data_IF_496365974706
#
_entry.id   IF_496365974706
#
_cell.length_a   1.000
_cell.length_b   1.000
_cell.length_c   1.000
_cell.angle_alpha   90.00
_cell.angle_beta   90.00
_cell.angle_gamma   90.00
#
_symmetry.space_group_name_H-M   'P 1'
#
loop_
_entity.id
_entity.type
_entity.pdbx_description
1 polymer ?
#
# COMPACT_ATOMS: atom_id res chain seq x y z
N UNK A 1 25.35 -1.51 -26.31
CA UNK A 1 25.44 -1.06 -25.11
C UNK A 1 24.19 -1.67 -24.62
N UNK A 2 24.76 -1.87 -23.17
CA UNK A 2 23.41 -2.25 -22.66
C UNK A 2 22.96 -1.52 -21.67
N UNK A 3 21.99 -1.17 -21.77
CA UNK A 3 20.95 0.36 -21.30
C UNK A 3 21.25 0.18 -20.25
N UNK A 4 20.75 1.46 -19.15
CA UNK A 4 20.37 1.99 -18.10
C UNK A 4 20.15 0.68 -17.34
N UNK A 5 20.60 0.12 -16.47
CA UNK A 5 20.23 -1.27 -15.52
C UNK A 5 19.76 -0.11 -14.11
N UNK A 6 18.58 -1.16 -13.55
CA UNK A 6 18.28 -0.78 -11.94
C UNK A 6 19.35 -0.94 -11.07
N UNK A 7 19.89 -0.03 -10.57
CA UNK A 7 20.99 0.34 -9.52
C UNK A 7 20.19 -0.09 -8.13
N UNK A 8 20.92 -1.59 -7.67
CA UNK A 8 20.77 -1.62 -6.04
C UNK A 8 21.53 -1.35 -4.79
N UNK A 9 21.66 -0.49 -4.28
CA UNK A 9 22.44 -0.31 -3.60
C UNK A 9 21.99 -1.07 -2.18
N UNK A 10 23.39 -1.68 -1.60
CA UNK A 10 23.30 -2.47 -0.29
C UNK A 10 24.43 -1.62 0.06
N UNK A 11 23.99 -0.86 1.24
CA UNK A 11 25.26 0.08 1.61
C UNK A 11 26.30 0.57 1.34
N UNK A 12 26.74 1.75 1.74
CA UNK A 12 27.59 2.16 0.95
C UNK A 12 29.36 1.49 1.29
N UNK A 13 30.24 0.95 0.33
CA UNK A 13 31.19 0.63 0.41
C UNK A 13 31.87 1.62 1.02
N UNK A 14 32.49 1.67 2.40
CA UNK A 14 33.92 2.08 2.56
C UNK A 14 34.79 0.73 2.52
N UNK A 15 35.95 1.64 1.94
CA UNK A 15 37.37 0.03 1.98
C UNK A 15 37.04 -0.78 2.98
N UNK A 16 36.94 -1.95 2.18
CA UNK A 16 36.99 -3.19 3.42
C UNK A 16 38.14 -3.32 3.19
N UNK A 17 38.51 -2.97 4.78
CA UNK A 17 39.89 -3.60 5.23
C UNK A 17 40.04 -5.16 5.59
N UNK A 18 40.14 -6.05 4.67
CA UNK A 18 40.81 -7.83 5.32
C UNK A 18 41.06 -7.50 6.52
N UNK A 19 40.46 -8.19 7.57
CA UNK A 19 41.16 -8.29 8.71
C UNK A 19 40.42 -10.04 8.37
N UNK A 20 41.54 -11.03 8.23
CA UNK A 20 42.19 -12.18 8.39
C UNK A 20 41.73 -12.58 9.61
N UNK A 21 40.78 -12.51 10.97
CA UNK A 21 40.35 -12.93 11.60
C UNK A 21 39.02 -12.76 12.37
N UNK A 22 38.87 -14.14 11.70
CA UNK A 22 37.02 -14.88 12.11
C UNK A 22 35.96 -13.41 12.29
N UNK A 23 36.12 -12.34 11.95
CA UNK A 23 34.87 -11.40 12.06
C UNK A 23 33.54 -11.72 10.55
N UNK A 24 32.90 -11.09 11.34
CA UNK A 24 31.95 -10.83 9.70
C UNK A 24 32.18 -9.70 9.29
N UNK A 25 32.85 -9.38 8.14
CA UNK A 25 32.66 -8.35 7.09
C UNK A 25 31.24 -7.77 6.99
N UNK A 26 31.41 -6.51 7.01
CA UNK A 26 29.78 -5.52 6.83
C UNK A 26 30.49 -4.39 5.64
N UNK A 27 29.41 -4.76 4.81
CA UNK A 27 29.74 -4.07 3.22
C UNK A 27 28.43 -3.77 3.02
N UNK A 28 28.36 -2.91 1.87
CA UNK A 28 27.42 -2.29 1.12
C UNK A 28 27.66 -2.32 -0.77
N UNK A 29 27.41 -2.81 -1.10
CA UNK A 29 27.26 -3.65 -2.78
C UNK A 29 26.45 -2.90 -3.71
N UNK A 30 26.79 -1.95 -4.56
CA UNK A 30 26.04 -1.80 -5.54
C UNK A 30 25.89 -2.62 -6.52
N UNK A 31 24.67 -3.12 -7.04
CA UNK A 31 24.85 -3.90 -8.28
C UNK A 31 23.33 -3.43 -9.37
N UNK A 32 23.99 -3.24 -10.75
CA UNK A 32 23.19 -3.28 -11.68
C UNK A 32 22.92 -4.23 -12.39
N UNK A 33 21.28 -4.23 -12.24
CA UNK A 33 20.94 -5.18 -13.15
C UNK A 33 20.08 -4.60 -14.46
N UNK A 34 20.58 -5.38 -15.58
CA UNK A 34 19.40 -4.75 -17.05
C UNK A 34 18.30 -5.11 -16.70
N UNK A 35 17.50 -3.81 -16.70
CA UNK A 35 15.77 -3.61 -16.64
C UNK A 35 15.06 -4.68 -17.56
N UNK A 36 16.19 -4.44 -19.04
CA UNK A 36 15.07 -5.69 -20.15
C UNK A 36 15.13 -6.89 -19.95
N UNK A 37 16.06 -7.53 -18.87
CA UNK A 37 15.93 -8.98 -17.82
C UNK A 37 14.41 -9.29 -17.51
N UNK A 38 13.84 -8.06 -16.89
CA UNK A 38 12.70 -7.97 -16.10
C UNK A 38 11.23 -7.45 -16.36
N UNK A 39 11.40 -6.70 -17.60
CA UNK A 39 10.85 -5.47 -17.85
C UNK A 39 10.00 -4.29 -16.56
N UNK A 40 8.71 -4.25 -17.20
CA UNK A 40 8.00 -3.22 -15.64
C UNK A 40 7.35 -4.34 -15.21
N UNK A 41 7.76 -5.26 -14.81
CA UNK A 41 7.11 -6.01 -13.86
C UNK A 41 7.47 -6.51 -12.71
N UNK A 42 6.48 -5.70 -11.47
CA UNK A 42 7.21 -5.42 -9.92
C UNK A 42 7.68 -7.63 -9.39
N UNK A 43 6.76 -8.49 -9.71
CA UNK A 43 7.57 -9.32 -9.35
C UNK A 43 8.88 -10.02 -9.49
N UNK A 44 9.00 -9.90 -10.77
CA UNK A 44 10.15 -10.02 -11.65
C UNK A 44 11.35 -9.53 -11.42
N UNK A 45 11.01 -7.89 -11.02
CA UNK A 45 11.80 -6.96 -10.64
C UNK A 45 12.17 -7.30 -9.14
N UNK A 46 11.27 -7.88 -8.07
CA UNK A 46 11.60 -8.23 -6.91
C UNK A 46 12.13 -9.76 -6.54
N UNK A 47 11.91 -10.28 -7.73
CA UNK A 47 12.80 -11.66 -7.48
C UNK A 47 14.44 -11.53 -8.19
N UNK A 48 14.82 -10.11 -9.25
CA UNK A 48 15.95 -9.98 -9.67
C UNK A 48 16.37 -9.27 -8.65
N UNK A 49 15.95 -8.66 -7.97
CA UNK A 49 17.11 -7.99 -6.77
C UNK A 49 16.82 -8.47 -5.38
N UNK A 50 16.00 -9.20 -5.33
CA UNK A 50 15.89 -9.67 -3.63
C UNK A 50 15.13 -11.69 -3.88
N UNK A 51 15.95 -11.80 -5.01
CA UNK A 51 15.51 -13.30 -5.12
C UNK A 51 16.92 -14.02 -4.41
N UNK A 52 17.38 -14.71 -5.44
CA UNK A 52 18.43 -15.49 -5.34
C UNK A 52 19.49 -14.61 -4.30
N UNK A 53 19.87 -13.86 -4.33
CA UNK A 53 21.00 -13.21 -3.18
C UNK A 53 20.55 -13.19 -1.75
N UNK A 54 19.09 -13.32 -1.80
CA UNK A 54 19.19 -13.27 -0.29
C UNK A 54 18.91 -15.04 0.40
N UNK A 55 19.29 -16.04 -0.80
CA UNK A 55 19.05 -17.70 -0.55
C UNK A 55 20.63 -18.23 -0.27
N UNK A 56 21.76 -17.10 -1.08
CA UNK A 56 22.56 -17.25 -0.95
C UNK A 56 23.82 -17.43 0.40
N UNK A 57 24.13 -18.58 1.05
CA UNK A 57 24.38 -19.00 2.45
C UNK A 57 25.57 -18.20 2.41
N UNK A 58 26.22 -18.02 2.07
CA UNK A 58 27.82 -17.19 1.93
C UNK A 58 27.71 -15.75 2.86
N UNK A 59 26.25 -14.73 2.57
CA UNK A 59 25.79 -13.79 3.20
C UNK A 59 24.78 -13.84 4.47
N UNK A 60 25.16 -13.11 5.08
CA UNK A 60 24.41 -13.13 6.72
C UNK A 60 24.02 -11.46 6.65
N UNK A 61 22.30 -11.81 7.03
CA UNK A 61 21.79 -10.52 7.48
C UNK A 61 21.82 -9.67 6.42
N UNK A 62 22.07 -10.13 4.90
CA UNK A 62 21.95 -9.22 3.42
C UNK A 62 20.03 -8.37 3.87
N UNK A 63 20.31 -7.08 3.60
CA UNK A 63 19.25 -6.42 3.21
C UNK A 63 19.04 -5.36 2.06
N UNK A 64 18.30 -5.07 1.23
CA UNK A 64 17.82 -4.42 0.02
C UNK A 64 17.64 -2.75 1.28
N UNK A 65 18.66 -2.35 0.35
CA UNK A 65 18.45 -0.66 0.93
C UNK A 65 17.77 0.59 0.54
N UNK A 66 18.30 0.28 -1.08
CA UNK A 66 17.91 1.20 -2.20
C UNK A 66 17.63 1.12 -3.55
N UNK A 67 16.51 1.42 -3.89
CA UNK A 67 16.56 1.11 -5.60
C UNK A 67 16.64 2.28 -6.24
N UNK A 68 17.61 2.22 -7.34
CA UNK A 68 17.67 3.01 -8.85
C UNK A 68 17.30 3.25 -9.81
N UNK A 69 16.17 3.65 -10.09
CA UNK A 69 15.77 3.67 -11.22
C UNK A 69 15.88 4.56 -12.75
N UNK A 70 16.35 3.79 -13.85
CA UNK A 70 16.08 4.72 -15.00
C UNK A 70 15.27 5.55 -15.22
N UNK A 71 15.06 6.63 -16.06
CA UNK A 71 13.72 7.53 -16.07
C UNK A 71 12.83 6.72 -17.02
N UNK A 72 13.34 5.94 -18.34
CA UNK A 72 12.64 5.64 -18.91
C UNK A 72 11.56 4.04 -18.61
N UNK A 73 12.35 3.51 -17.24
CA UNK A 73 11.68 2.24 -16.45
C UNK A 73 10.96 2.44 -15.81
N UNK A 74 10.78 3.75 -14.82
CA UNK A 74 9.58 4.58 -14.35
C UNK A 74 8.56 4.71 -14.68
N UNK A 75 8.97 5.36 -16.15
CA UNK A 75 7.55 6.41 -17.41
C UNK A 75 6.60 4.89 -17.06
N UNK A 76 7.44 4.13 -17.41
CA UNK A 76 6.29 2.50 -17.58
C UNK A 76 5.28 2.32 -16.27
N UNK A 77 5.49 2.53 -15.66
CA UNK A 77 4.31 2.44 -14.13
C UNK A 77 3.82 3.89 -14.06
N UNK A 78 2.31 3.67 -14.18
CA UNK A 78 1.33 5.24 -13.97
C UNK A 78 1.49 6.12 -12.68
N UNK A 79 2.37 5.45 -11.61
CA UNK A 79 2.27 5.95 -10.62
C UNK A 79 0.79 6.14 -9.50
N UNK A 80 0.74 6.95 -8.59
CA UNK A 80 -0.59 7.09 -7.76
C UNK A 80 -1.69 7.82 -8.59
N UNK A 81 -2.33 7.69 -8.68
CA UNK A 81 -3.52 8.25 -9.34
C UNK A 81 -3.72 9.63 -9.22
N UNK A 82 -3.93 10.19 -7.51
CA UNK A 82 -4.06 11.43 -6.77
C UNK A 82 -3.11 11.82 -6.11
N UNK A 83 -2.14 10.90 -5.79
CA UNK A 83 -0.96 11.25 -4.65
C UNK A 83 -1.58 12.18 -3.64
N UNK A 84 -0.30 12.77 -2.23
CA UNK A 84 -0.89 13.33 -1.81
C UNK A 84 -1.87 14.54 -1.93
N UNK A 85 -1.49 15.64 -2.93
CA UNK A 85 -2.12 16.68 -3.70
C UNK A 85 -3.78 16.32 -3.98
N UNK A 86 -3.75 15.45 -4.93
CA UNK A 86 -4.84 14.94 -4.77
C UNK A 86 -6.30 14.31 -3.89
N UNK A 87 -5.50 13.37 -3.21
CA UNK A 87 -6.01 13.14 -1.88
C UNK A 87 -6.39 13.96 -0.99
N UNK A 88 -5.38 14.85 -0.69
CA UNK A 88 -6.05 16.25 0.10
C UNK A 88 -7.57 16.79 -0.39
N UNK A 89 -7.10 17.10 -1.95
CA UNK A 89 -8.54 17.85 -2.79
C UNK A 89 -9.78 16.85 -2.70
N UNK A 90 -9.36 15.66 -2.55
CA UNK A 90 -10.57 15.02 -2.81
C UNK A 90 -11.02 14.95 -1.53
N UNK A 91 -10.73 14.93 -0.01
CA UNK A 91 -10.98 15.01 0.70
C UNK A 91 -11.60 16.79 1.50
N UNK A 92 -11.07 17.31 0.38
CA UNK A 92 -11.18 18.80 0.79
C UNK A 92 -10.09 19.33 2.07
N UNK A 93 -9.50 18.81 2.02
CA UNK A 93 -8.41 19.19 3.44
C UNK A 93 -7.40 20.53 2.79
N UNK A 94 -7.67 21.53 3.79
CA UNK A 94 -6.25 22.57 3.45
C UNK A 94 -5.72 22.78 4.24
N UNK A 95 -4.21 22.95 3.62
CA UNK A 95 -3.29 23.59 4.55
C UNK A 95 -2.90 22.86 6.30
N UNK A 96 -3.29 21.93 6.24
CA UNK A 96 -3.18 21.04 7.62
C UNK A 96 -2.26 19.51 7.09
N UNK A 97 -2.39 18.25 7.63
CA UNK A 97 -2.05 17.15 7.52
C UNK A 97 -3.71 16.15 7.66
N UNK A 98 -4.05 15.41 7.02
CA UNK A 98 -4.85 14.78 7.42
C UNK A 98 -4.47 13.33 8.41
N UNK A 99 -5.70 13.68 9.09
CA UNK A 99 -5.74 12.06 10.33
C UNK A 99 -6.80 11.41 9.96
N UNK A 100 -6.50 10.23 10.30
CA UNK A 100 -7.06 8.92 9.84
C UNK A 100 -7.19 8.28 10.93
N UNK A 101 -8.34 7.38 11.20
CA UNK A 101 -7.99 6.01 12.11
C UNK A 101 -8.72 4.45 11.66
N UNK A 102 -8.61 3.84 12.25
CA UNK A 102 -9.04 2.41 12.03
C UNK A 102 -10.14 2.13 12.88
N UNK A 103 -11.26 1.31 12.25
CA UNK A 103 -12.15 1.29 12.87
C UNK A 103 -12.21 0.12 13.79
N UNK A 104 -12.61 0.37 15.13
CA UNK A 104 -12.52 -1.20 16.35
C UNK A 104 -13.99 -1.35 17.11
N UNK A 105 -14.27 -2.74 17.54
CA UNK A 105 -13.24 -3.72 17.23
C UNK A 105 -13.01 -3.48 15.68
N UNK A 106 -12.12 -4.80 15.41
CA UNK A 106 -11.64 -4.82 14.17
C UNK A 106 -12.60 -5.60 13.27
N UNK A 107 -13.19 -6.46 13.74
CA UNK A 107 -14.20 -7.47 13.67
C UNK A 107 -15.27 -7.59 14.18
N UNK A 108 -15.98 -8.11 13.72
CA UNK A 108 -17.77 -8.83 14.16
C UNK A 108 -18.87 -7.42 14.85
N UNK A 109 -18.73 -6.40 14.53
CA UNK A 109 -19.54 -5.37 13.86
C UNK A 109 -20.39 -5.61 12.80
N UNK A 110 -22.25 -5.78 12.69
CA UNK A 110 -22.51 -5.79 11.16
C UNK A 110 -22.59 -4.40 10.33
N UNK A 111 -23.06 -4.29 9.77
CA UNK A 111 -23.07 -3.05 9.03
C UNK A 111 -23.38 -1.71 9.36
N UNK A 112 -24.70 -2.00 10.24
CA UNK A 112 -25.03 -0.99 11.08
C UNK A 112 -24.36 -0.27 12.01
N UNK A 113 -23.65 -1.52 12.85
CA UNK A 113 -22.84 -0.98 14.21
C UNK A 113 -21.98 -0.79 13.55
N UNK A 114 -21.42 -0.98 12.57
CA UNK A 114 -19.79 -0.42 12.13
C UNK A 114 -20.02 1.20 11.61
N UNK A 115 -20.88 1.29 10.56
CA UNK A 115 -21.54 2.54 10.30
C UNK A 115 -21.36 3.72 11.41
N UNK A 116 -22.42 3.38 12.59
CA UNK A 116 -22.23 4.40 13.43
C UNK A 116 -21.20 4.54 14.22
N UNK A 117 -20.46 3.81 14.34
CA UNK A 117 -19.05 3.84 14.75
C UNK A 117 -18.20 4.69 13.86
N UNK A 118 -18.28 4.49 12.47
CA UNK A 118 -18.15 5.60 11.44
C UNK A 118 -18.79 7.09 11.29
N UNK A 119 -19.44 6.92 11.73
CA UNK A 119 -20.49 8.18 12.50
C UNK A 119 -19.91 9.31 13.08
N UNK A 120 -19.76 8.74 14.30
CA UNK A 120 -18.89 9.16 15.74
C UNK A 120 -17.57 9.26 15.11
N UNK A 121 -17.19 9.07 14.59
CA UNK A 121 -15.74 8.97 14.20
C UNK A 121 -15.43 9.81 13.54
N UNK A 122 -16.52 10.40 12.44
CA UNK A 122 -16.50 11.70 11.42
C UNK A 122 -16.77 12.67 11.69
N UNK A 123 -18.23 12.47 12.58
CA UNK A 123 -18.37 13.97 13.35
C UNK A 123 -16.77 14.19 14.16
N UNK A 124 -16.08 13.87 14.94
CA UNK A 124 -15.31 13.92 15.75
C UNK A 124 -13.94 14.96 14.66
N UNK A 125 -14.54 14.74 13.54
CA UNK A 125 -13.04 15.70 12.68
C UNK A 125 -12.13 14.62 12.13
N UNK A 126 -12.49 13.92 11.72
CA UNK A 126 -11.18 12.41 10.96
C UNK A 126 -11.55 13.21 9.76
N UNK A 127 -10.34 12.91 8.57
CA UNK A 127 -10.87 13.10 7.39
C UNK A 127 -10.29 11.81 6.89
N UNK A 128 -9.75 10.72 7.28
CA UNK A 128 -10.37 9.51 6.66
C UNK A 128 -10.41 8.22 7.74
N UNK A 129 -11.28 7.33 7.51
CA UNK A 129 -11.80 5.90 8.32
C UNK A 129 -11.38 5.31 7.16
N UNK A 130 -10.55 3.78 8.04
CA UNK A 130 -10.15 2.49 7.34
C UNK A 130 -10.39 1.54 7.93
N UNK A 131 -11.00 0.14 7.03
CA UNK A 131 -11.47 -0.73 7.34
C UNK A 131 -9.84 -1.32 8.33
N UNK A 132 -10.28 -1.96 9.00
CA UNK A 132 -9.05 -3.27 9.77
C UNK A 132 -8.53 -4.16 8.87
N UNK A 133 -7.41 -4.26 8.71
CA UNK A 133 -6.71 -5.38 7.70
C UNK A 133 -7.38 -7.15 7.86
N UNK A 134 -8.18 -7.20 9.16
CA UNK A 134 -8.76 -8.24 9.66
C UNK A 134 -10.49 -8.82 9.03
N UNK A 135 -10.58 -7.38 8.32
CA UNK A 135 -12.37 -7.04 7.72
C UNK A 135 -12.13 -6.87 6.14
N UNK A 136 -12.47 -7.93 5.47
CA UNK A 136 -12.70 -7.37 4.00
C UNK A 136 -14.26 -7.87 3.71
N UNK A 137 -14.43 -8.92 3.41
CA UNK A 137 -15.82 -9.18 2.92
C UNK A 137 -17.03 -10.45 3.73
N UNK A 138 -16.71 -10.45 4.65
CA UNK A 138 -17.48 -11.65 6.03
C UNK A 138 -18.64 -11.51 5.49
N UNK A 139 -19.35 -13.21 5.73
CA UNK A 139 -20.53 -12.88 5.46
C UNK A 139 -21.42 -12.14 6.62
N UNK A 140 -21.06 -11.46 7.73
CA UNK A 140 -21.87 -11.02 8.58
C UNK A 140 -21.91 -9.26 7.94
N UNK A 141 -20.87 -9.44 7.40
CA UNK A 141 -20.95 -7.73 6.91
C UNK A 141 -20.21 -7.56 5.25
N UNK A 142 -20.58 -8.29 4.43
CA UNK A 142 -20.34 -8.01 2.86
C UNK A 142 -19.80 -6.71 3.03
N UNK A 143 -19.21 -6.50 1.58
CA UNK A 143 -19.09 -5.31 1.29
C UNK A 143 -20.15 -4.28 0.40
N UNK A 144 -21.06 -5.10 -0.31
CA UNK A 144 -22.13 -4.77 -1.00
C UNK A 144 -23.16 -4.15 0.25
N UNK A 145 -23.48 -4.53 1.47
CA UNK A 145 -24.47 -3.98 2.59
C UNK A 145 -23.71 -3.09 3.12
N UNK A 146 -21.90 -3.35 3.76
CA UNK A 146 -21.73 -2.43 4.86
C UNK A 146 -21.53 -1.48 3.66
N UNK A 147 -20.80 -1.29 2.36
CA UNK A 147 -20.61 0.70 2.13
C UNK A 147 -21.49 1.63 2.06
N UNK A 148 -22.35 1.22 1.46
CA UNK A 148 -23.91 1.76 1.15
C UNK A 148 -24.02 2.40 2.79
N UNK A 149 -24.35 1.70 3.49
CA UNK A 149 -24.80 2.60 4.83
C UNK A 149 -23.44 3.05 6.06
N UNK A 150 -22.43 3.01 5.49
CA UNK A 150 -20.95 3.92 5.98
C UNK A 150 -21.21 5.04 5.21
N UNK A 151 -21.34 4.72 3.77
CA UNK A 151 -21.05 6.14 3.17
C UNK A 151 -22.43 7.13 3.36
N UNK A 152 -23.71 6.75 4.01
CA UNK A 152 -24.76 7.50 3.63
C UNK A 152 -24.69 7.82 5.49
N UNK A 153 -23.95 7.34 6.25
CA UNK A 153 -23.69 7.70 7.59
C UNK A 153 -22.34 8.63 7.14
N UNK A 154 -21.32 9.14 6.98
CA UNK A 154 -20.40 9.81 6.60
C UNK A 154 -21.18 10.94 5.96
N UNK A 155 -21.56 10.49 5.14
CA UNK A 155 -22.49 12.04 4.33
C UNK A 155 -23.18 12.68 5.20
N UNK A 156 -24.25 12.20 5.88
CA UNK A 156 -24.75 12.90 7.53
C UNK A 156 -23.29 13.53 8.23
N UNK A 157 -22.52 12.33 8.74
CA UNK A 157 -21.71 13.58 9.41
C UNK A 157 -20.92 14.74 8.87
N UNK A 158 -20.66 14.53 7.69
CA UNK A 158 -19.93 15.69 6.68
C UNK A 158 -20.74 16.88 6.66
N UNK A 159 -22.08 16.72 7.06
CA UNK A 159 -23.12 17.90 6.13
C UNK A 159 -22.75 19.03 6.76
N UNK A 160 -22.13 19.14 8.12
CA UNK A 160 -21.99 20.21 8.90
C UNK A 160 -20.71 20.90 8.44
N UNK A 161 -19.65 19.87 7.74
CA UNK A 161 -18.48 20.95 7.11
C UNK A 161 -18.42 20.71 5.62
N UNK A 162 -17.16 21.70 5.49
CA UNK A 162 -16.71 21.76 3.99
C UNK A 162 -15.62 20.74 3.44
N UNK A 163 -15.76 19.58 4.54
CA UNK A 163 -14.64 18.70 4.38
C UNK A 163 -15.28 17.23 3.91
N UNK A 164 -14.75 16.16 3.20
CA UNK A 164 -15.40 15.07 3.32
C UNK A 164 -14.47 14.59 3.91
N UNK A 165 -15.17 13.13 4.70
CA UNK A 165 -14.50 11.78 5.25
C UNK A 165 -14.25 10.54 3.88
N UNK A 166 -13.01 9.96 3.63
CA UNK A 166 -12.64 9.24 2.40
C UNK A 166 -12.73 8.26 4.02
N UNK A 167 -13.63 7.13 3.45
CA UNK A 167 -13.87 5.57 3.70
C UNK A 167 -12.94 4.23 3.41
N UNK A 168 -11.94 4.30 3.43
CA UNK A 168 -11.29 2.98 2.71
C UNK A 168 -11.50 1.45 2.97
N UNK A 169 -12.11 1.08 2.15
CA UNK A 169 -12.57 0.01 2.12
C UNK A 169 -11.29 -1.00 1.69
N UNK A 170 -11.97 -2.38 2.71
CA UNK A 170 -10.70 -3.21 2.52
C UNK A 170 -11.40 -4.28 1.17
N UNK A 171 -10.54 -4.18 0.28
CA UNK A 171 -10.76 -5.24 -1.14
C UNK A 171 -10.02 -6.56 -0.96
N UNK A 172 -8.89 -7.50 0.10
CA UNK A 172 -8.03 -7.97 0.09
C UNK A 172 -8.79 -8.95 -0.16
N UNK A 173 -8.43 -9.99 -1.13
CA UNK A 173 -9.38 -11.09 -1.00
C UNK A 173 -8.26 -12.25 -2.15
N UNK A 174 -8.53 -13.26 -2.18
CA UNK A 174 -7.51 -13.83 -3.40
C UNK A 174 -7.70 -13.24 -4.67
N UNK A 175 -6.74 -13.13 -5.58
CA UNK A 175 -6.26 -12.27 -7.06
C UNK A 175 -7.41 -12.13 -7.54
N UNK A 176 -8.40 -13.21 -7.83
CA UNK A 176 -9.32 -13.34 -9.11
C UNK A 176 -10.43 -12.51 -8.34
N UNK A 177 -10.96 -12.32 -6.83
CA UNK A 177 -11.92 -11.68 -6.05
C UNK A 177 -11.41 -10.22 -6.05
N UNK A 178 -10.37 -10.07 -5.84
CA UNK A 178 -9.65 -8.33 -5.41
C UNK A 178 -10.56 -7.17 -6.45
N UNK A 179 -10.54 -7.47 -7.78
CA UNK A 179 -11.29 -6.78 -8.49
C UNK A 179 -13.02 -6.71 -8.39
N UNK A 180 -13.33 -7.96 -8.21
CA UNK A 180 -14.60 -7.97 -8.01
C UNK A 180 -15.45 -7.17 -6.50
N UNK A 181 -14.37 -7.25 -5.80
CA UNK A 181 -14.68 -6.57 -4.37
C UNK A 181 -14.55 -5.31 -4.48
N UNK A 182 -13.70 -4.61 -5.20
CA UNK A 182 -12.89 -3.51 -5.65
C UNK A 182 -14.48 -2.65 -6.52
N UNK A 183 -14.69 -3.24 -7.64
CA UNK A 183 -16.08 -3.27 -8.30
C UNK A 183 -17.33 -2.89 -7.53
N UNK A 184 -17.74 -3.91 -6.53
CA UNK A 184 -18.62 -3.81 -5.60
C UNK A 184 -18.42 -2.46 -4.75
N UNK A 185 -17.45 -2.38 -4.21
CA UNK A 185 -16.74 -1.29 -3.35
C UNK A 185 -17.65 0.09 -4.21
N UNK A 186 -17.30 0.25 -5.43
CA UNK A 186 -17.30 1.30 -5.73
C UNK A 186 -18.83 1.40 -6.58
N UNK A 187 -19.41 0.66 -6.70
CA UNK A 187 -21.02 0.81 -7.24
C UNK A 187 -21.35 1.21 -5.92
N UNK A 188 -21.13 0.55 -5.01
CA UNK A 188 -21.62 0.80 -3.84
C UNK A 188 -21.93 2.17 -2.69
N UNK A 189 -20.84 3.16 -3.80
CA UNK A 189 -20.30 4.43 -3.65
C UNK A 189 -19.23 4.83 -2.96
N UNK A 190 -18.20 3.68 -2.50
CA UNK A 190 -17.22 3.59 -1.84
C UNK A 190 -16.01 4.94 -2.88
N UNK A 191 -15.27 5.69 -1.97
CA UNK A 191 -14.52 6.73 -2.02
C UNK A 191 -13.08 6.97 -2.04
N UNK A 192 -13.12 5.78 -1.43
CA UNK A 192 -11.30 5.23 -1.06
C UNK A 192 -11.24 3.29 -1.02
N UNK A 193 -10.39 3.30 -1.52
CA UNK A 193 -9.93 1.54 -1.39
C UNK A 193 -8.80 1.49 -1.13
N UNK A 194 -8.32 0.10 -0.31
CA UNK A 194 -7.56 -0.14 0.82
C UNK A 194 -7.37 -1.86 0.07
N UNK A 195 -6.00 -2.08 -0.24
CA UNK A 195 -5.39 -3.57 -0.69
C UNK A 195 -4.07 -3.34 0.23
N UNK A 196 -4.40 -4.91 1.76
CA UNK A 196 -3.45 -4.90 2.43
C UNK A 196 -2.03 -6.21 1.22
N UNK A 197 -1.48 -5.52 0.45
CA UNK A 197 -0.28 -6.10 -0.90
C UNK A 197 0.28 -6.69 0.00
N UNK A 198 0.52 -6.87 1.18
CA UNK A 198 1.33 -7.84 1.94
C UNK A 198 1.35 -9.21 1.95
N UNK A 199 -0.11 -9.27 2.31
CA UNK A 199 -0.84 -10.95 2.44
C UNK A 199 -1.14 -11.24 0.37
N UNK A 200 -1.77 -10.53 -0.59
CA UNK A 200 -2.46 -10.56 -1.21
C UNK A 200 -1.41 -10.66 -2.36
N UNK A 201 0.16 -10.08 -2.52
CA UNK A 201 0.90 -10.09 -2.66
C UNK A 201 1.44 -8.84 -3.60
N UNK A 202 2.76 -8.49 -4.61
CA UNK A 202 2.29 -7.46 -4.89
C UNK A 202 2.41 -7.06 -6.36
N UNK A 203 1.95 -8.36 -7.20
CA UNK A 203 1.02 -8.57 -8.29
C UNK A 203 -0.16 -8.00 -8.12
N UNK A 204 -0.79 -7.93 -6.69
CA UNK A 204 -2.49 -7.41 -6.70
C UNK A 204 -2.28 -5.97 -6.47
N UNK A 205 -1.25 -5.05 -6.66
CA UNK A 205 -0.66 -3.56 -6.48
C UNK A 205 -1.08 -3.24 -7.80
#
# INVERSE_FOLDING_TARGET
ALGAGVVVAFNKVGKIKESYRGGMNKGVINISFPHINFGPVIPMLLTSVAGNLFEMGDFKNVKLLDLEFPKNYIKSFKGPKFGIKGTMKAAKVKNRPMIGCIVKPCVGLDPKGFADACYDVAKGGIDFIKDDELIANPEYSKIKNRVPVVMDALDKADDDKDETTLYAVNVTDEIDKILENADTALENGANCLMLNFITAGFSAL
#
